data_IF_622243560413
#
_entry.id   IF_622243560413
#
_cell.length_a   1.000
_cell.length_b   1.000
_cell.length_c   1.000
_cell.angle_alpha   90.00
_cell.angle_beta   90.00
_cell.angle_gamma   90.00
#
_symmetry.space_group_name_H-M   'P 1'
#
loop_
_entity.id
_entity.type
_entity.pdbx_description
1 polymer ?
#
# COMPACT_ATOMS: atom_id res chain seq x y z
N UNK A 1 -12.76 9.43 -30.83
CA UNK A 1 -11.61 8.45 -29.53
C UNK A 1 -12.27 7.31 -28.73
N UNK A 2 -13.01 6.35 -28.16
CA UNK A 2 -13.47 5.91 -27.41
C UNK A 2 -12.93 6.38 -26.21
N UNK A 3 -14.20 6.37 -25.37
CA UNK A 3 -14.18 7.36 -23.69
C UNK A 3 -14.44 5.70 -22.99
N UNK A 4 -14.15 6.27 -21.77
CA UNK A 4 -14.38 5.79 -20.33
C UNK A 4 -12.67 5.70 -18.94
N UNK A 5 -13.28 6.55 -17.60
CA UNK A 5 -14.37 6.28 -17.18
C UNK A 5 -14.04 7.27 -16.11
N UNK A 6 -14.92 7.55 -15.02
CA UNK A 6 -14.88 7.94 -13.92
C UNK A 6 -13.63 8.66 -12.79
N UNK A 7 -14.03 10.62 -12.87
CA UNK A 7 -14.72 10.80 -11.40
C UNK A 7 -14.45 9.79 -10.50
N UNK A 8 -14.10 10.90 -9.50
CA UNK A 8 -14.36 10.96 -7.70
C UNK A 8 -13.02 11.80 -7.35
N UNK A 9 -13.35 13.02 -6.67
CA UNK A 9 -14.31 13.96 -5.69
C UNK A 9 -14.52 13.02 -4.90
N UNK A 10 -13.48 12.61 -4.24
CA UNK A 10 -13.94 12.57 -2.43
C UNK A 10 -12.46 11.73 -2.26
N UNK A 11 -11.54 11.86 -1.17
CA UNK A 11 -12.41 12.30 0.08
C UNK A 11 -11.00 13.34 0.98
N UNK A 12 -11.58 14.49 0.60
CA UNK A 12 -11.36 15.71 2.28
C UNK A 12 -11.63 14.94 3.51
N UNK A 13 -11.03 15.16 4.57
CA UNK A 13 -11.77 14.82 6.25
C UNK A 13 -12.05 13.60 6.31
N UNK A 14 -11.06 13.29 7.21
CA UNK A 14 -11.29 12.18 8.18
C UNK A 14 -10.24 11.78 8.90
N UNK A 15 -9.85 13.78 9.13
CA UNK A 15 -8.89 13.70 10.71
C UNK A 15 -9.73 13.89 11.77
N UNK A 16 -10.11 12.41 12.15
CA UNK A 16 -10.48 12.23 13.56
C UNK A 16 -10.79 11.00 14.07
N UNK A 17 -9.59 10.18 14.93
CA UNK A 17 -10.15 9.81 16.02
C UNK A 17 -10.35 8.52 16.27
N UNK A 18 -9.29 7.48 15.99
CA UNK A 18 -9.34 6.81 17.61
C UNK A 18 -7.76 6.19 17.40
N UNK A 19 -6.70 6.80 18.93
CA UNK A 19 -5.97 6.74 19.33
C UNK A 19 -4.83 5.43 20.05
N UNK A 20 -5.87 4.08 19.78
CA UNK A 20 -5.59 2.80 20.26
C UNK A 20 -5.73 1.81 19.44
N UNK A 21 -5.79 2.09 17.92
CA UNK A 21 -5.95 1.37 16.66
C UNK A 21 -4.58 1.86 15.81
N UNK A 22 -3.63 1.12 15.76
CA UNK A 22 -2.62 1.50 14.54
C UNK A 22 -3.25 1.99 13.71
N UNK A 23 -3.00 3.39 13.18
CA UNK A 23 -3.35 4.24 12.13
C UNK A 23 -2.94 3.72 10.58
N UNK A 24 -4.28 4.02 10.34
CA UNK A 24 -3.97 3.56 8.46
C UNK A 24 -2.46 4.24 8.05
N UNK A 25 -2.08 5.33 8.66
CA UNK A 25 -1.40 6.40 8.12
C UNK A 25 -0.01 5.44 8.63
N UNK A 26 0.37 4.90 9.66
CA UNK A 26 0.97 4.10 9.73
C UNK A 26 1.46 2.97 9.07
N UNK A 27 0.62 2.19 8.70
CA UNK A 27 0.60 1.23 7.90
C UNK A 27 1.18 1.93 6.56
N UNK A 28 0.67 2.46 6.25
CA UNK A 28 1.33 3.39 4.52
C UNK A 28 2.56 3.52 5.09
N UNK A 29 3.20 4.50 6.01
CA UNK A 29 4.52 5.15 6.15
C UNK A 29 5.71 3.40 6.19
N UNK A 30 4.82 2.23 6.73
CA UNK A 30 5.51 1.33 7.39
C UNK A 30 5.61 0.52 5.94
N UNK A 31 4.92 0.40 5.29
CA UNK A 31 4.52 0.00 3.66
C UNK A 31 5.95 0.46 2.65
N UNK A 32 5.87 2.00 3.02
CA UNK A 32 6.86 2.40 2.31
C UNK A 32 8.38 2.05 2.77
N UNK A 33 8.57 2.00 3.72
CA UNK A 33 9.50 1.97 4.46
C UNK A 33 9.74 0.27 4.22
N UNK A 34 8.82 -0.25 3.53
CA UNK A 34 9.18 -1.77 3.10
C UNK A 34 9.92 -1.61 1.87
N UNK A 35 9.02 -1.14 0.89
CA UNK A 35 9.43 -0.86 -0.54
C UNK A 35 11.03 -0.23 -0.47
N UNK A 36 11.23 0.52 0.10
CA UNK A 36 12.45 1.73 0.03
C UNK A 36 13.53 0.21 0.62
N UNK A 37 13.46 -0.86 1.52
CA UNK A 37 13.95 -1.79 1.90
C UNK A 37 14.25 -2.16 0.70
N UNK A 38 13.64 -2.70 -0.14
CA UNK A 38 13.41 -4.15 -1.45
C UNK A 38 14.04 -3.53 -2.15
N UNK A 39 13.78 -1.75 -2.61
CA UNK A 39 14.22 -1.01 -3.73
C UNK A 39 16.08 -0.66 -3.32
N UNK A 40 16.49 -1.00 -2.15
CA UNK A 40 18.18 -0.52 -1.65
C UNK A 40 18.50 -1.86 -1.39
N UNK A 41 17.83 -2.94 -1.84
CA UNK A 41 18.35 -4.31 -2.40
C UNK A 41 17.93 -4.72 -3.38
N UNK A 42 18.12 -3.89 -4.65
CA UNK A 42 18.31 -4.06 -6.04
C UNK A 42 17.45 -4.76 -6.34
N UNK A 43 15.78 -5.02 -5.91
CA UNK A 43 15.20 -5.81 -6.08
C UNK A 43 14.59 -5.26 -7.63
N UNK A 44 14.52 -5.53 -8.82
CA UNK A 44 13.87 -5.35 -10.46
C UNK A 44 12.92 -5.43 -9.88
N UNK A 45 11.58 -6.16 -9.51
CA UNK A 45 10.56 -6.49 -9.08
C UNK A 45 9.90 -6.57 -8.01
N UNK A 46 9.14 -5.95 -7.40
CA UNK A 46 8.68 -5.91 -5.96
C UNK A 46 7.46 -6.31 -6.09
N UNK A 47 7.47 -7.34 -5.39
CA UNK A 47 6.08 -8.34 -5.47
C UNK A 47 5.18 -7.73 -4.31
N UNK A 48 4.31 -7.74 -3.89
CA UNK A 48 3.13 -7.41 -2.87
C UNK A 48 3.40 -8.42 -1.67
N UNK A 49 4.07 -9.85 -1.82
CA UNK A 49 4.05 -10.44 -0.99
C UNK A 49 5.53 -10.66 -0.66
N UNK A 50 6.01 -9.92 -1.45
CA UNK A 50 7.63 -9.34 -0.82
C UNK A 50 7.68 -8.32 0.36
N UNK A 51 6.51 -7.38 -0.36
CA UNK A 51 6.82 -6.35 0.92
C UNK A 51 5.84 -6.89 2.26
N UNK A 52 4.85 -7.42 1.68
CA UNK A 52 4.36 -8.18 3.33
C UNK A 52 5.33 -8.91 3.93
N UNK A 53 6.17 -9.73 3.02
CA UNK A 53 7.54 -10.54 4.22
C UNK A 53 8.11 -9.41 4.65
N UNK A 54 8.74 -8.54 4.29
CA UNK A 54 10.04 -7.43 4.51
C UNK A 54 9.02 -6.63 5.78
N UNK A 55 7.60 -6.54 5.58
CA UNK A 55 7.22 -5.68 6.55
C UNK A 55 7.05 -6.83 8.17
N UNK A 56 6.49 -8.40 7.84
CA UNK A 56 6.73 -8.97 8.80
C UNK A 56 7.98 -9.29 9.41
N UNK A 57 9.24 -9.00 8.98
CA UNK A 57 10.25 -9.40 9.15
C UNK A 57 10.71 -7.90 9.87
N UNK A 58 10.40 -6.90 9.93
CA UNK A 58 10.82 -5.32 10.37
C UNK A 58 9.59 -5.70 11.94
N UNK A 59 8.68 -5.76 11.34
CA UNK A 59 7.73 -6.08 12.72
C UNK A 59 6.37 -7.44 12.37
N UNK A 60 7.22 -8.21 13.34
CA UNK A 60 6.47 -9.10 13.45
C UNK A 60 4.65 -9.00 14.09
N UNK A 61 4.50 -8.63 14.73
CA UNK A 61 3.14 -7.99 15.16
C UNK A 61 2.53 -6.97 13.83
N UNK A 62 2.38 -6.73 13.09
CA UNK A 62 2.42 -5.95 11.92
C UNK A 62 1.04 -7.47 11.51
N UNK A 63 -0.10 -6.66 11.36
CA UNK A 63 -1.44 -7.51 10.84
C UNK A 63 -2.13 -6.75 10.29
N UNK A 64 -2.55 -6.64 9.20
CA UNK A 64 -3.19 -5.67 8.26
C UNK A 64 -4.97 -5.53 8.67
N UNK A 65 -5.37 -6.78 9.82
CA UNK A 65 -7.05 -6.14 10.65
C UNK A 65 -6.80 -5.28 11.78
N UNK A 66 -5.12 -4.96 12.36
CA UNK A 66 -5.32 -3.86 12.93
C UNK A 66 -5.07 -2.39 12.80
N UNK A 67 -4.57 -2.58 11.80
CA UNK A 67 -4.62 -1.21 10.48
C UNK A 67 -6.17 -1.09 10.21
N UNK A 68 -7.11 -1.87 10.03
CA UNK A 68 -8.30 -1.48 9.98
C UNK A 68 -8.60 -2.09 8.32
N UNK A 69 -7.53 -2.79 7.80
CA UNK A 69 -7.97 -3.39 5.84
C UNK A 69 -8.03 -4.59 6.43
N UNK A 70 -8.79 -5.22 5.06
CA UNK A 70 -9.40 -6.58 5.59
C UNK A 70 -8.27 -7.81 4.74
N UNK A 71 -7.75 -7.30 3.96
CA UNK A 71 -5.90 -7.79 2.93
C UNK A 71 -5.19 -6.70 3.21
N UNK A 72 -4.04 -8.01 2.84
CA UNK A 72 -2.75 -6.86 2.47
C UNK A 72 -3.16 -6.33 0.94
N UNK A 73 -3.92 -6.85 -0.10
CA UNK A 73 -4.33 -6.26 -1.19
C UNK A 73 -5.66 -5.19 -1.04
N UNK A 74 -5.88 -4.75 0.05
CA UNK A 74 -6.34 -3.90 0.11
C UNK A 74 -5.83 -2.57 0.64
N UNK A 75 -5.03 -2.86 1.65
CA UNK A 75 -3.59 -2.26 1.95
C UNK A 75 -3.23 -1.07 0.71
N UNK A 76 -2.63 -2.59 -0.13
CA UNK A 76 -2.16 -1.73 -1.58
C UNK A 76 -3.41 -0.98 -2.39
N UNK A 77 -3.82 -1.33 -2.49
CA UNK A 77 -5.09 -1.14 -3.25
C UNK A 77 -5.19 0.71 -2.72
N UNK A 78 -5.94 0.98 -1.37
CA UNK A 78 -5.89 1.96 -1.22
C UNK A 78 -4.61 2.73 -0.55
N UNK A 79 -3.45 2.49 -0.76
CA UNK A 79 -2.37 2.87 -0.82
C UNK A 79 -1.94 3.95 -2.37
N UNK A 80 -2.39 3.10 -3.41
CA UNK A 80 -2.52 3.16 -4.47
C UNK A 80 -3.17 4.28 -5.19
N UNK A 81 -4.48 3.96 -4.20
CA UNK A 81 -5.88 5.38 -4.36
C UNK A 81 -5.35 6.25 -4.03
N UNK A 82 -5.09 6.40 -2.94
CA UNK A 82 -4.18 8.12 -2.51
C UNK A 82 -2.59 8.29 -3.15
N UNK A 83 -2.25 7.58 -3.95
CA UNK A 83 -1.29 7.98 -5.07
C UNK A 83 0.12 8.41 -4.07
N UNK A 84 -0.06 7.38 -3.31
CA UNK A 84 1.71 7.02 -2.23
C UNK A 84 2.26 5.72 -2.85
N UNK A 85 1.86 4.79 -3.16
CA UNK A 85 2.35 3.89 -4.23
C UNK A 85 1.60 3.75 -5.65
N UNK A 86 2.73 3.38 -6.61
CA UNK A 86 1.62 2.63 -8.01
C UNK A 86 1.98 0.93 -7.79
N UNK A 87 0.79 0.68 -7.94
CA UNK A 87 0.40 -1.05 -7.77
C UNK A 87 0.22 -1.47 -9.83
N UNK A 88 0.46 -2.52 -9.86
CA UNK A 88 0.12 -3.84 -11.00
C UNK A 88 -0.45 -4.76 -10.91
N UNK A 89 -1.79 -5.17 -11.37
CA UNK A 89 -2.36 -6.41 -10.82
C UNK A 89 -1.80 -7.34 -11.97
N UNK A 90 -0.91 -8.62 -11.90
CA UNK A 90 -0.13 -9.71 -12.45
C UNK A 90 -1.51 -10.36 -13.01
N UNK A 91 -1.70 -10.31 -14.08
CA UNK A 91 -2.58 -11.01 -14.60
C UNK A 91 -2.47 -12.68 -14.34
N UNK A 92 -1.55 -12.94 -14.61
CA UNK A 92 -1.29 -14.56 -14.36
C UNK A 92 -1.51 -15.34 -13.07
N UNK A 93 -0.56 -14.57 -12.17
CA UNK A 93 -0.60 -14.95 -10.68
C UNK A 93 -1.73 -14.59 -9.81
N UNK A 94 -2.58 -13.29 -10.42
CA UNK A 94 -3.48 -12.44 -9.19
C UNK A 94 -2.41 -11.63 -7.95
N UNK A 95 -1.44 -11.53 -8.22
CA UNK A 95 -0.60 -10.79 -6.98
C UNK A 95 -0.47 -9.49 -7.88
N UNK A 96 -0.17 -8.89 -6.80
CA UNK A 96 0.19 -7.09 -6.67
C UNK A 96 1.49 -6.81 -7.23
N UNK A 97 1.97 -6.06 -7.79
CA UNK A 97 3.47 -5.54 -7.91
C UNK A 97 3.40 -4.59 -8.12
N UNK A 98 4.67 -3.93 -7.21
CA UNK A 98 4.74 -2.15 -7.26
C UNK A 98 5.56 -1.82 -7.67
N UNK A 99 5.36 -0.98 -9.10
CA UNK A 99 5.26 -0.37 -9.91
C UNK A 99 6.55 0.99 -9.15
N UNK A 100 5.87 0.90 -8.76
CA UNK A 100 6.87 2.63 -8.03
C UNK A 100 5.68 3.60 -6.66
N UNK A 101 6.90 4.61 -6.68
CA UNK A 101 6.27 5.56 -5.51
C UNK A 101 5.38 6.60 -6.81
N UNK A 102 4.41 7.03 -5.91
CA UNK A 102 3.52 8.11 -6.22
C UNK A 102 3.83 9.61 -5.51
N UNK A 103 3.23 10.53 -6.24
CA UNK A 103 3.87 11.58 -5.53
C UNK A 103 3.23 12.04 -4.07
N UNK A 104 2.51 11.44 -3.73
CA UNK A 104 1.64 11.66 -2.31
C UNK A 104 2.46 11.16 -1.54
N UNK A 105 3.79 10.70 -1.56
CA UNK A 105 4.68 10.04 -0.18
C UNK A 105 4.83 10.91 0.63
N UNK A 106 4.46 10.66 1.91
CA UNK A 106 4.55 11.19 3.49
C UNK A 106 6.02 11.25 3.39
#
# INVERSE_FOLDING_TARGET
>A
RKPAAAKDAAAKEKETKDKDTGDKEDAFDFLCESIDALVREDKDIIWGSMVKQTMKRKRPEFNESYFGFASFSELLEEAAEKDIIHIKKDARSGTYVVTGFGENRL
#
